data_IF_319567351714
#
_entry.id   IF_319567351714
#
_cell.length_a   1.000
_cell.length_b   1.000
_cell.length_c   1.000
_cell.angle_alpha   90.00
_cell.angle_beta   90.00
_cell.angle_gamma   90.00
#
_symmetry.space_group_name_H-M   'P 1'
#
loop_
_entity.id
_entity.type
_entity.pdbx_description
1 polymer ?
#
# COMPACT_ATOMS: atom_id res chain seq x y z
N UNK A 1 15.03 11.06 -14.47
CA UNK A 1 13.99 11.01 -13.44
C UNK A 1 12.72 11.15 -13.67
N UNK A 2 11.36 10.17 -13.30
CA UNK A 2 10.20 10.06 -13.40
C UNK A 2 9.51 9.82 -11.77
N UNK A 3 9.10 10.90 -11.67
CA UNK A 3 8.36 11.35 -10.03
C UNK A 3 6.86 10.53 -10.37
N UNK A 4 6.44 9.84 -11.04
CA UNK A 4 4.95 9.18 -11.15
C UNK A 4 5.50 8.17 -10.44
N UNK A 5 4.35 7.82 -9.37
CA UNK A 5 4.55 6.96 -8.74
C UNK A 5 2.74 6.02 -8.53
N UNK A 6 2.66 4.46 -8.41
CA UNK A 6 1.37 4.04 -7.79
C UNK A 6 1.60 3.68 -6.42
N UNK A 7 0.84 3.20 -5.55
CA UNK A 7 0.86 2.99 -4.57
C UNK A 7 -0.19 1.72 -4.31
N UNK A 8 -0.15 0.55 -4.52
CA UNK A 8 -1.41 -0.48 -4.21
C UNK A 8 -1.52 -1.07 -2.90
N UNK A 9 -2.85 -0.93 -1.92
CA UNK A 9 -2.42 -1.03 -0.95
C UNK A 9 -4.11 -2.32 -0.50
N UNK A 10 -3.66 -3.68 -0.70
CA UNK A 10 -4.90 -4.80 -0.86
C UNK A 10 -4.49 -5.36 0.28
N UNK A 11 -6.01 -6.18 0.74
CA UNK A 11 -6.31 -7.02 1.31
C UNK A 11 -6.32 -8.20 0.74
N UNK A 12 -5.33 -8.98 0.97
CA UNK A 12 -5.28 -10.43 0.41
C UNK A 12 -6.17 -11.28 0.33
N UNK A 13 -7.22 -11.13 1.58
CA UNK A 13 -8.53 -11.89 1.70
C UNK A 13 -9.43 -11.96 0.93
N UNK A 14 -9.63 -11.05 0.59
CA UNK A 14 -10.76 -9.97 0.20
C UNK A 14 -10.32 -9.82 -1.35
N UNK A 15 -9.28 -9.88 -1.50
CA UNK A 15 -8.79 -9.39 -2.67
C UNK A 15 -9.84 -8.31 -3.70
N UNK A 16 -9.38 -7.08 -2.70
CA UNK A 16 -9.91 -5.87 -3.00
C UNK A 16 -8.92 -4.87 -1.85
N UNK A 17 -8.63 -3.61 -2.48
CA UNK A 17 -7.72 -2.61 -2.24
C UNK A 17 -8.12 -1.19 -2.87
N UNK A 18 -7.30 -0.49 -2.70
CA UNK A 18 -7.20 1.08 -3.25
C UNK A 18 -5.65 0.95 -4.14
N UNK A 19 -5.38 1.33 -5.24
CA UNK A 19 -4.51 2.11 -5.98
C UNK A 19 -4.65 4.06 -5.96
N UNK A 20 -3.40 4.19 -5.20
CA UNK A 20 -3.23 5.82 -4.87
C UNK A 20 -2.03 6.30 -6.22
N UNK A 21 -2.49 7.07 -6.96
CA UNK A 21 -1.27 7.74 -7.87
C UNK A 21 -1.01 8.87 -7.37
N UNK A 22 0.43 9.37 -7.49
CA UNK A 22 0.58 10.61 -7.47
C UNK A 22 1.80 11.13 -7.78
N UNK A 23 2.37 11.55 -7.48
CA UNK A 23 4.38 12.77 -7.53
C UNK A 23 5.08 12.46 -6.51
N UNK A 24 5.81 11.77 -6.29
CA UNK A 24 6.95 11.36 -5.52
C UNK A 24 7.93 12.49 -5.53
N UNK A 25 8.42 12.78 -4.55
CA UNK A 25 9.93 13.85 -4.06
C UNK A 25 10.83 12.44 -2.96
N UNK A 26 11.52 12.70 -3.06
CA UNK A 26 12.87 12.30 -2.17
C UNK A 26 13.65 13.41 -1.14
N UNK A 27 13.10 13.43 -0.14
CA UNK A 27 13.38 14.47 1.39
C UNK A 27 14.56 13.63 1.67
N UNK A 28 16.32 14.08 2.24
CA UNK A 28 16.96 13.17 2.83
C UNK A 28 17.74 14.50 3.52
N UNK A 29 16.93 15.66 3.88
CA UNK A 29 17.56 16.39 4.86
C UNK A 29 16.63 17.71 5.45
N UNK A 30 16.68 18.55 6.22
CA UNK A 30 15.93 19.70 6.45
C UNK A 30 14.66 19.56 7.57
N UNK A 31 14.18 20.03 8.19
CA UNK A 31 12.88 20.67 8.70
C UNK A 31 11.79 19.50 8.90
N UNK A 32 11.40 19.08 7.66
CA UNK A 32 10.37 18.41 7.10
C UNK A 32 10.71 17.13 7.45
N UNK A 33 12.31 16.82 6.84
CA UNK A 33 12.98 15.53 6.78
C UNK A 33 12.96 14.93 8.42
N UNK A 34 13.56 15.71 9.50
CA UNK A 34 13.66 15.56 10.82
C UNK A 34 12.39 15.54 11.74
N UNK A 35 11.22 16.17 11.10
CA UNK A 35 9.58 16.06 11.34
C UNK A 35 9.10 14.62 11.25
N UNK A 36 9.03 14.02 10.32
CA UNK A 36 8.55 12.71 9.51
C UNK A 36 9.93 11.73 10.16
N UNK A 37 11.23 12.00 10.69
CA UNK A 37 11.82 11.12 11.03
C UNK A 37 11.66 10.88 12.58
N UNK A 38 11.22 11.60 13.25
CA UNK A 38 10.83 12.10 14.52
C UNK A 38 9.50 11.25 14.43
N UNK A 39 8.60 11.52 14.46
CA UNK A 39 7.14 10.19 13.75
C UNK A 39 7.50 9.11 13.61
N UNK A 40 8.43 8.55 13.13
CA UNK A 40 8.86 7.28 12.91
C UNK A 40 9.62 6.88 14.00
N UNK A 41 10.56 7.29 14.87
CA UNK A 41 11.30 7.71 15.61
C UNK A 41 10.26 7.10 17.34
N UNK A 42 9.42 7.69 17.60
CA UNK A 42 8.73 8.04 18.51
C UNK A 42 7.82 6.83 18.14
N UNK A 43 7.10 6.24 17.16
CA UNK A 43 7.08 4.76 16.82
C UNK A 43 7.45 3.45 17.37
N UNK A 44 9.15 3.76 17.61
CA UNK A 44 9.60 2.62 17.69
C UNK A 44 10.91 1.91 16.64
N UNK A 45 10.75 2.32 15.33
CA UNK A 45 11.77 2.35 13.98
C UNK A 45 12.92 2.72 14.78
N UNK A 46 13.73 1.81 14.45
CA UNK A 46 15.28 1.77 15.30
C UNK A 46 15.51 1.60 14.33
N UNK A 47 15.74 1.21 12.52
CA UNK A 47 16.31 1.10 11.33
C UNK A 47 16.84 1.99 10.83
N UNK A 48 18.02 2.21 10.05
CA UNK A 48 18.07 3.53 9.66
C UNK A 48 17.61 4.25 8.31
N UNK A 49 16.83 5.39 8.56
CA UNK A 49 16.36 5.50 7.48
C UNK A 49 17.16 6.58 6.86
N UNK A 50 17.35 6.41 5.50
CA UNK A 50 18.41 7.09 4.36
C UNK A 50 17.77 8.24 3.97
N UNK A 51 16.68 8.14 3.08
CA UNK A 51 15.59 8.88 2.83
C UNK A 51 14.23 8.41 3.00
N UNK A 52 12.97 9.42 3.02
CA UNK A 52 11.81 9.67 3.04
C UNK A 52 11.24 10.06 1.68
N UNK A 53 10.51 8.96 1.72
CA UNK A 53 9.44 9.36 -0.03
C UNK A 53 8.21 9.79 0.39
N UNK A 54 7.85 11.33 -0.27
CA UNK A 54 7.07 11.85 -0.10
C UNK A 54 6.16 12.03 -0.72
N UNK A 55 4.97 11.21 -1.33
CA UNK A 55 3.80 11.39 -2.49
C UNK A 55 2.45 12.12 -2.21
N UNK A 56 2.54 12.85 -3.12
CA UNK A 56 1.28 13.88 -3.27
C UNK A 56 0.56 13.14 -4.09
N UNK A 57 -0.56 12.60 -3.13
CA UNK A 57 -1.42 11.66 -3.69
C UNK A 57 -2.79 12.77 -5.14
N UNK A 58 -2.57 12.47 -6.22
CA UNK A 58 -3.86 12.97 -7.18
C UNK A 58 -4.69 12.52 -7.64
N UNK A 59 -4.83 10.69 -7.13
CA UNK A 59 -5.78 9.96 -7.69
C UNK A 59 -6.05 8.66 -6.98
N UNK A 60 -7.24 8.18 -6.76
CA UNK A 60 -7.46 7.00 -5.66
C UNK A 60 -8.90 6.47 -6.28
N UNK A 61 -8.03 5.22 -6.75
CA UNK A 61 -9.14 4.37 -6.91
C UNK A 61 -8.86 2.89 -6.48
N UNK A 62 -10.57 2.84 -6.74
CA UNK A 62 -10.68 0.79 -6.19
C UNK A 62 -10.30 0.06 -6.80
N UNK A 63 -9.69 -1.17 -6.33
CA UNK A 63 -8.99 -2.39 -7.26
C UNK A 63 -9.60 -3.16 -6.60
N UNK A 64 -10.24 -4.15 -7.25
CA UNK A 64 -10.92 -5.79 -7.42
C UNK A 64 -9.64 -6.65 -8.21
N UNK A 65 -9.84 -8.04 -7.53
CA UNK A 65 -9.66 -9.04 -8.41
C UNK A 65 -10.93 -9.52 -9.41
N UNK A 66 -9.82 -9.97 -10.83
CA UNK A 66 -10.71 -10.29 -11.60
C UNK A 66 -11.66 -11.17 -11.62
N UNK A 67 -11.36 -11.97 -11.00
CA UNK A 67 -12.65 -13.03 -10.23
C UNK A 67 -14.17 -12.48 -9.98
N UNK A 68 -13.92 -10.97 -9.62
CA UNK A 68 -15.07 -10.53 -9.45
C UNK A 68 -16.32 -9.86 -10.63
N UNK A 69 -15.50 -10.01 -11.61
CA UNK A 69 -15.44 -9.38 -12.44
C UNK A 69 -16.03 -10.45 -13.57
N UNK A 70 -15.68 -12.07 -13.26
CA UNK A 70 -16.33 -13.61 -13.47
C UNK A 70 -17.19 -13.67 -12.61
N UNK A 71 -17.89 -12.33 -11.91
CA UNK A 71 -19.31 -13.20 -11.14
C UNK A 71 -18.84 -13.96 -9.92
N UNK A 72 -17.78 -14.29 -9.65
CA UNK A 72 -17.30 -14.99 -8.26
C UNK A 72 -17.52 -14.19 -6.96
N UNK A 73 -18.43 -14.58 -6.53
CA UNK A 73 -18.83 -14.05 -4.67
C UNK A 73 -17.76 -13.77 -3.66
N UNK A 74 -17.47 -12.64 -2.80
CA UNK A 74 -16.61 -12.68 -1.72
C UNK A 74 -16.67 -13.77 -1.07
N UNK A 75 -17.61 -14.65 -0.84
CA UNK A 75 -17.93 -15.78 0.04
C UNK A 75 -17.59 -16.98 -0.54
N UNK A 76 -17.39 -16.95 -2.01
CA UNK A 76 -16.99 -18.01 -2.75
C UNK A 76 -15.23 -17.34 -2.51
N UNK A 77 -14.61 -16.60 -2.34
CA UNK A 77 -13.43 -16.02 -2.69
C UNK A 77 -12.41 -16.70 -1.21
N UNK A 78 -13.59 -16.04 0.28
CA UNK A 78 -13.06 -16.81 1.10
C UNK A 78 -12.73 -18.34 1.60
N UNK A 79 -14.02 -18.66 0.97
CA UNK A 79 -14.15 -20.09 0.99
C UNK A 79 -12.92 -20.65 0.42
N UNK A 80 -12.65 -20.37 -0.97
CA UNK A 80 -11.62 -20.70 -1.51
C UNK A 80 -10.10 -20.57 -0.53
N UNK A 81 -10.11 -19.56 0.01
CA UNK A 81 -8.57 -19.03 0.73
C UNK A 81 -8.77 -20.11 1.65
N UNK A 82 -9.56 -20.29 2.81
CA UNK A 82 -9.97 -21.03 4.02
C UNK A 82 -9.27 -22.51 3.22
N UNK A 83 -10.21 -23.20 2.75
CA UNK A 83 -9.71 -24.14 2.19
C UNK A 83 -8.21 -24.26 1.34
N UNK A 84 -7.34 -23.62 0.78
CA UNK A 84 -6.18 -23.56 0.47
C UNK A 84 -5.61 -23.93 1.89
N UNK A 85 -5.75 -22.93 2.77
CA UNK A 85 -4.78 -23.03 3.78
C UNK A 85 -5.24 -24.13 4.91
N UNK A 86 -6.17 -24.58 5.08
CA UNK A 86 -6.48 -26.09 5.72
C UNK A 86 -5.58 -27.31 5.04
N UNK A 87 -5.38 -26.98 3.88
CA UNK A 87 -4.67 -27.88 2.83
C UNK A 87 -3.35 -28.18 3.30
N UNK A 88 -2.86 -26.95 3.87
CA UNK A 88 -1.37 -27.08 3.60
C UNK A 88 -1.16 -27.37 5.28
#
# INVERSE_FOLDING_TARGET
SNPNVEINVIDPLLRKGYLFKGQARIIKDGSLYDEILNHYRKKGIKSPINSIVLVDVSDVSEVTSPLYDMGISEQEIKSKWKKHFESL
#
